data_IF_684297662495
#
_entry.id   IF_684297662495
#
_cell.length_a   1.000
_cell.length_b   1.000
_cell.length_c   1.000
_cell.angle_alpha   90.00
_cell.angle_beta   90.00
_cell.angle_gamma   90.00
#
_symmetry.space_group_name_H-M   'P 1'
#
loop_
_entity.id
_entity.type
_entity.pdbx_description
1 polymer ?
#
# COMPACT_ATOMS: atom_id res chain seq x y z
N UNK A 1 16.70 16.69 -8.16
CA UNK A 1 15.88 16.20 -6.68
C UNK A 1 14.55 15.90 -6.57
N UNK A 2 13.98 15.11 -7.51
CA UNK A 2 12.72 14.85 -7.77
C UNK A 2 12.35 13.74 -8.61
N UNK A 3 11.56 13.08 -8.34
CA UNK A 3 10.83 11.95 -8.92
C UNK A 3 9.80 11.37 -9.28
N UNK A 4 9.23 11.80 -10.50
CA UNK A 4 7.56 11.74 -10.73
C UNK A 4 7.74 9.88 -11.21
N UNK A 5 6.76 9.55 -11.30
CA UNK A 5 5.78 8.14 -11.86
C UNK A 5 4.70 8.34 -12.21
N UNK A 6 4.34 7.42 -13.58
CA UNK A 6 3.15 7.53 -13.88
C UNK A 6 2.72 5.95 -14.03
N UNK A 7 1.75 5.58 -13.29
CA UNK A 7 1.01 3.90 -13.59
C UNK A 7 -0.06 4.20 -14.22
N UNK A 8 -0.28 3.27 -15.39
CA UNK A 8 -1.51 2.76 -16.01
C UNK A 8 -2.03 1.45 -15.75
N UNK A 9 -2.98 1.24 -14.91
CA UNK A 9 -3.30 0.06 -14.14
C UNK A 9 -4.18 -0.62 -15.20
N UNK A 10 -4.39 -1.94 -15.61
CA UNK A 10 -5.84 -2.96 -16.36
C UNK A 10 -6.01 -3.45 -14.84
N UNK A 11 -7.48 -3.23 -14.54
CA UNK A 11 -8.53 -4.02 -13.31
C UNK A 11 -9.31 -5.32 -14.08
N UNK A 12 -8.93 -6.46 -13.59
CA UNK A 12 -9.97 -7.71 -14.17
C UNK A 12 -10.47 -8.48 -12.73
N UNK A 13 -11.66 -8.68 -12.70
CA UNK A 13 -12.28 -9.28 -11.84
C UNK A 13 -13.39 -10.25 -12.22
N UNK A 14 -13.33 -11.22 -11.45
CA UNK A 14 -14.52 -12.28 -11.55
C UNK A 14 -15.37 -12.71 -10.20
N UNK A 15 -17.14 -12.43 -10.39
CA UNK A 15 -17.58 -12.35 -9.15
C UNK A 15 -18.47 -13.34 -9.70
N UNK A 16 -18.78 -14.73 -8.48
CA UNK A 16 -20.06 -15.41 -8.91
C UNK A 16 -21.27 -15.10 -7.77
N UNK A 17 -22.50 -14.89 -7.97
CA UNK A 17 -23.34 -15.08 -6.73
C UNK A 17 -23.91 -16.54 -6.59
N UNK A 18 -24.04 -16.84 -5.11
CA UNK A 18 -23.80 -18.18 -4.97
C UNK A 18 -25.49 -18.84 -4.24
N UNK A 19 -26.12 -19.67 -3.98
CA UNK A 19 -26.23 -19.98 -5.11
C UNK A 19 -27.87 -20.07 -5.92
N UNK A 20 -28.38 -19.75 -7.13
CA UNK A 20 -30.19 -20.19 -7.53
C UNK A 20 -29.12 -19.91 -9.10
N UNK A 21 -28.82 -19.04 -9.56
CA UNK A 21 -28.50 -18.90 -11.34
C UNK A 21 -27.02 -18.37 -11.50
N UNK A 22 -26.49 -19.09 -11.54
CA UNK A 22 -24.74 -18.97 -12.41
C UNK A 22 -24.85 -18.12 -13.66
N UNK A 23 -24.91 -16.51 -12.91
CA UNK A 23 -24.34 -15.43 -13.81
C UNK A 23 -22.78 -15.02 -13.62
N UNK A 24 -21.89 -16.00 -13.89
CA UNK A 24 -20.53 -15.18 -13.94
C UNK A 24 -20.84 -14.36 -14.49
N UNK A 25 -19.96 -12.95 -13.58
CA UNK A 25 -19.74 -11.64 -14.00
C UNK A 25 -17.73 -10.92 -13.99
N UNK A 26 -17.68 -11.01 -15.50
CA UNK A 26 -16.45 -10.35 -15.68
C UNK A 26 -15.96 -8.93 -15.38
N UNK A 27 -15.59 -8.68 -15.32
CA UNK A 27 -15.28 -7.00 -14.79
C UNK A 27 -14.06 -6.90 -15.24
N UNK A 28 -13.74 -5.41 -16.49
CA UNK A 28 -12.41 -5.36 -16.82
C UNK A 28 -12.26 -3.84 -16.60
N UNK A 29 -11.10 -3.17 -16.18
CA UNK A 29 -11.02 -1.73 -15.85
C UNK A 29 -9.71 -0.82 -15.97
N UNK A 30 -10.18 0.77 -16.09
CA UNK A 30 -8.50 1.22 -16.14
C UNK A 30 -8.45 1.96 -15.05
N UNK A 31 -7.05 2.37 -14.79
CA UNK A 31 -6.68 3.55 -13.84
C UNK A 31 -5.12 4.00 -13.98
N UNK A 32 -5.32 5.35 -14.00
CA UNK A 32 -3.88 5.61 -14.28
C UNK A 32 -3.14 6.27 -12.23
N UNK A 33 -1.92 5.65 -12.56
CA UNK A 33 -1.56 6.00 -10.45
C UNK A 33 -0.67 8.01 -10.97
N UNK A 34 -0.52 8.97 -10.14
CA UNK A 34 0.40 9.20 -10.37
C UNK A 34 1.36 9.22 -8.97
N UNK A 35 2.96 9.24 -8.97
CA UNK A 35 3.38 9.36 -7.59
C UNK A 35 4.67 10.28 -7.94
N UNK A 36 5.06 10.80 -6.86
CA UNK A 36 6.10 12.10 -6.45
C UNK A 36 6.82 11.96 -5.48
N UNK A 37 7.77 11.90 -5.58
CA UNK A 37 8.75 11.88 -4.22
C UNK A 37 9.96 13.10 -4.68
N UNK A 38 10.37 13.59 -3.32
CA UNK A 38 10.75 15.25 -3.42
C UNK A 38 12.10 14.79 -2.35
N UNK A 39 13.34 15.04 -2.16
CA UNK A 39 14.39 14.98 -1.53
C UNK A 39 14.03 16.50 -1.04
N UNK A 40 13.69 16.99 0.02
CA UNK A 40 13.91 18.34 1.20
C UNK A 40 14.74 18.40 1.49
N UNK A 41 15.62 17.17 2.51
CA UNK A 41 16.65 17.47 3.06
C UNK A 41 17.67 16.22 2.73
N UNK A 42 18.69 16.30 3.10
CA UNK A 42 19.78 15.04 2.54
C UNK A 42 19.23 14.03 2.92
N UNK A 43 18.79 13.83 4.39
CA UNK A 43 18.02 12.91 5.00
C UNK A 43 16.40 12.88 5.11
N UNK A 44 15.78 13.57 4.35
CA UNK A 44 14.18 13.92 4.55
C UNK A 44 13.88 13.90 2.98
N UNK A 45 12.86 13.09 2.78
CA UNK A 45 12.46 12.42 1.40
C UNK A 45 10.78 12.78 1.83
N UNK A 46 9.96 13.72 0.55
CA UNK A 46 8.57 13.51 0.80
C UNK A 46 8.10 13.08 0.28
N UNK A 47 6.79 12.47 0.10
CA UNK A 47 6.49 11.79 -1.07
C UNK A 47 4.56 11.97 -1.17
N UNK A 48 4.32 12.08 -2.17
CA UNK A 48 2.52 12.19 -2.79
C UNK A 48 2.22 11.26 -3.76
N UNK A 49 1.39 10.64 -3.65
CA UNK A 49 0.49 9.52 -4.42
C UNK A 49 -1.01 9.67 -4.55
N UNK A 50 -1.24 9.44 -5.87
CA UNK A 50 -2.73 9.59 -6.10
C UNK A 50 -2.71 8.48 -7.20
N UNK A 51 -3.98 7.29 -6.44
CA UNK A 51 -3.84 6.05 -7.03
C UNK A 51 -5.23 5.75 -7.38
N UNK A 52 -5.59 5.48 -8.58
CA UNK A 52 -7.04 4.98 -9.55
C UNK A 52 -7.77 6.32 -9.46
N UNK A 53 -7.00 7.26 -10.42
CA UNK A 53 -7.02 8.20 -10.73
C UNK A 53 -7.91 7.91 -11.88
N UNK A 54 -8.94 8.32 -12.37
CA UNK A 54 -10.07 8.27 -13.11
C UNK A 54 -10.69 7.00 -13.59
N UNK A 55 -10.24 5.82 -12.45
CA UNK A 55 -10.53 4.24 -12.69
C UNK A 55 -12.01 4.10 -12.35
N UNK A 56 -12.19 3.41 -13.68
CA UNK A 56 -13.26 2.94 -13.43
C UNK A 56 -13.51 1.29 -13.84
N UNK A 57 -14.58 0.42 -13.51
CA UNK A 57 -14.91 -0.64 -13.94
C UNK A 57 -16.15 -1.57 -14.68
N UNK A 58 -16.15 -1.90 -15.28
CA UNK A 58 -16.92 -2.05 -15.89
C UNK A 58 -17.69 -3.55 -15.69
N UNK A 59 -18.50 -4.39 -15.20
CA UNK A 59 -19.30 -5.53 -14.49
C UNK A 59 -20.42 -5.57 -15.37
N UNK A 60 -20.27 -6.45 -16.99
CA UNK A 60 -21.11 -6.55 -17.74
C UNK A 60 -21.70 -5.16 -18.59
N UNK A 61 -22.92 -4.42 -17.65
CA UNK A 61 -23.08 -3.15 -18.79
C UNK A 61 -23.08 -2.37 -17.50
N UNK A 62 -22.57 -2.44 -16.25
CA UNK A 62 -22.72 -1.07 -15.05
C UNK A 62 -21.38 -0.86 -15.38
N UNK A 63 -20.93 0.72 -15.16
CA UNK A 63 -19.65 1.07 -14.81
C UNK A 63 -19.39 1.47 -13.58
N UNK A 64 -19.03 0.76 -12.35
CA UNK A 64 -18.49 1.37 -11.40
C UNK A 64 -17.13 2.27 -11.09
N UNK A 65 -17.18 3.35 -10.24
CA UNK A 65 -15.94 4.17 -9.90
C UNK A 65 -15.62 3.28 -9.27
N UNK A 66 -13.63 2.80 -9.18
CA UNK A 66 -13.25 2.51 -8.05
C UNK A 66 -12.81 3.65 -7.01
N UNK A 67 -11.99 3.41 -5.78
CA UNK A 67 -12.24 4.62 -4.90
C UNK A 67 -10.73 5.18 -5.09
N UNK A 68 -10.81 6.22 -5.29
CA UNK A 68 -9.39 7.23 -5.27
C UNK A 68 -8.39 7.26 -3.52
N UNK A 69 -7.44 6.54 -3.89
CA UNK A 69 -6.62 6.94 -3.14
C UNK A 69 -5.56 8.35 -3.16
N UNK A 70 -5.38 8.88 -1.98
CA UNK A 70 -4.34 10.06 -2.26
C UNK A 70 -3.57 9.57 -1.18
N UNK A 71 -2.06 9.86 -1.17
CA UNK A 71 -1.59 9.80 -0.07
C UNK A 71 -0.35 10.80 -0.16
N UNK A 72 -0.38 11.31 1.21
CA UNK A 72 1.66 11.71 1.53
C UNK A 72 1.86 11.20 2.60
N UNK A 73 3.61 11.50 2.50
CA UNK A 73 4.16 11.07 3.46
C UNK A 73 5.63 11.37 3.57
N UNK A 74 6.45 10.95 4.67
CA UNK A 74 7.88 11.28 5.23
C UNK A 74 8.50 10.59 5.54
N UNK A 75 9.45 10.39 4.29
CA UNK A 75 10.94 9.38 4.97
C UNK A 75 12.04 10.46 5.43
N UNK A 76 12.55 9.98 6.99
CA UNK A 76 13.71 10.55 7.63
C UNK A 76 14.81 9.53 7.72
N UNK A 77 16.01 9.78 7.38
CA UNK A 77 16.72 8.57 8.13
C UNK A 77 17.67 9.31 8.54
N UNK A 78 17.73 9.09 10.17
CA UNK A 78 18.25 9.14 11.23
C UNK A 78 19.23 8.62 11.49
N UNK A 79 19.64 8.18 10.85
CA UNK A 79 21.34 7.42 10.57
C UNK A 79 21.33 6.05 9.67
N UNK A 80 22.13 5.68 9.45
CA UNK A 80 22.57 4.57 8.37
C UNK A 80 21.73 3.50 8.95
N UNK A 81 21.17 3.55 9.85
CA UNK A 81 21.18 2.21 10.49
C UNK A 81 19.29 2.14 10.80
N UNK A 82 18.82 3.42 11.12
CA UNK A 82 17.53 3.73 11.54
C UNK A 82 16.67 4.48 10.56
N UNK A 83 15.99 3.99 10.18
CA UNK A 83 14.48 5.31 8.85
C UNK A 83 13.38 5.06 9.75
N UNK A 84 12.71 6.02 9.40
CA UNK A 84 11.68 6.65 9.96
C UNK A 84 10.10 6.65 8.68
N UNK A 85 9.41 6.39 9.02
CA UNK A 85 8.49 6.24 8.00
C UNK A 85 7.09 6.97 8.50
N UNK A 86 6.06 8.02 7.70
CA UNK A 86 5.06 8.51 8.48
C UNK A 86 4.44 8.71 6.74
N UNK A 87 3.05 8.52 6.85
CA UNK A 87 2.25 8.57 5.67
C UNK A 87 0.59 8.72 6.08
N UNK A 88 -0.27 9.81 5.61
CA UNK A 88 -0.98 9.95 5.23
C UNK A 88 -1.85 8.74 4.16
N UNK A 89 -2.61 8.35 4.30
CA UNK A 89 -3.68 7.77 2.92
C UNK A 89 -4.65 8.62 3.21
N UNK A 90 -5.64 8.86 2.60
CA UNK A 90 -7.18 9.27 2.45
C UNK A 90 -7.82 8.35 1.15
N UNK A 91 -9.04 7.30 1.52
CA UNK A 91 -9.48 6.92 0.89
C UNK A 91 -11.22 7.34 0.60
N UNK A 92 -11.13 7.64 -0.90
CA UNK A 92 -12.10 8.43 -1.39
C UNK A 92 -13.30 7.51 -2.12
N UNK A 93 -14.22 6.67 -1.44
CA UNK A 93 -14.94 6.23 -1.69
C UNK A 93 -16.70 7.14 -2.56
N UNK A 94 -17.04 6.74 -3.62
CA UNK A 94 -18.31 7.66 -4.12
C UNK A 94 -19.40 7.04 -3.93
N UNK A 95 -19.73 7.72 -3.77
CA UNK A 95 -21.88 7.47 -3.14
C UNK A 95 -22.43 6.88 -4.00
N UNK A 96 -22.35 6.85 -5.51
CA UNK A 96 -23.03 6.32 -6.29
C UNK A 96 -23.01 4.68 -6.46
N UNK A 97 -21.96 3.93 -5.58
CA UNK A 97 -21.49 2.84 -6.32
C UNK A 97 -21.70 2.19 -4.66
N UNK A 98 -22.29 2.18 -3.90
CA UNK A 98 -22.56 1.94 -2.14
C UNK A 98 -21.62 1.74 -1.51
N UNK A 99 -20.38 1.95 -1.87
CA UNK A 99 -19.15 1.89 -1.39
C UNK A 99 -18.68 2.82 -0.29
N UNK A 100 -17.90 2.44 0.56
CA UNK A 100 -17.79 2.66 2.09
C UNK A 100 -17.63 4.17 2.16
N UNK A 101 -17.82 4.38 3.57
CA UNK A 101 -17.22 5.93 3.75
C UNK A 101 -16.14 5.84 3.43
N UNK A 102 -15.36 7.50 3.39
CA UNK A 102 -14.89 8.05 3.29
C UNK A 102 -13.85 8.22 4.36
N UNK A 103 -12.33 7.29 4.84
CA UNK A 103 -11.46 7.90 5.83
C UNK A 103 -10.25 7.66 5.87
N UNK A 104 -9.50 7.93 6.57
CA UNK A 104 -8.12 8.62 6.41
C UNK A 104 -7.50 7.49 7.57
N UNK A 105 -6.46 7.02 6.60
CA UNK A 105 -5.46 5.86 7.67
C UNK A 105 -4.03 6.83 7.55
N UNK A 106 -3.44 6.97 8.39
CA UNK A 106 -2.13 7.16 9.35
C UNK A 106 -1.42 5.96 9.61
N UNK A 107 -0.17 6.20 8.53
CA UNK A 107 0.87 4.82 9.29
C UNK A 107 2.04 5.71 9.53
N UNK A 108 2.50 4.93 10.60
CA UNK A 108 3.96 5.12 11.07
C UNK A 108 4.89 3.49 10.99
N UNK A 109 5.96 4.02 10.97
CA UNK A 109 6.89 3.05 10.73
C UNK A 109 8.32 3.47 11.02
N UNK A 110 8.98 2.53 11.57
CA UNK A 110 10.68 2.31 11.58
C UNK A 110 11.20 1.02 11.39
N UNK A 111 12.07 1.48 10.38
CA UNK A 111 13.07 0.70 9.71
C UNK A 111 15.14 0.35 10.48
N UNK A 112 15.05 -0.78 11.53
CA UNK A 112 16.19 -0.89 11.65
C UNK A 112 17.45 -1.70 10.74
N UNK A 113 17.94 -1.32 10.09
CA UNK A 113 19.47 -1.61 8.96
C UNK A 113 20.59 -2.61 9.82
N UNK A 114 20.53 -3.56 10.08
CA UNK A 114 22.19 -4.28 10.54
C UNK A 114 22.37 -4.89 9.53
N UNK A 115 23.89 -4.11 9.76
CA UNK A 115 24.99 -4.33 8.49
C UNK A 115 24.78 -4.28 7.51
N UNK A 116 23.49 -3.64 6.66
CA UNK A 116 23.69 -2.99 5.50
C UNK A 116 22.62 -4.41 4.51
N UNK A 117 22.75 -5.47 5.35
CA UNK A 117 22.48 -6.94 5.10
C UNK A 117 20.73 -7.25 5.71
N UNK A 118 20.17 -6.96 6.87
CA UNK A 118 19.69 -7.22 7.83
C UNK A 118 18.23 -6.47 8.00
N UNK A 119 17.16 -6.15 7.71
CA UNK A 119 16.85 -5.37 8.29
C UNK A 119 15.06 -5.61 9.08
N UNK A 120 14.92 -5.00 10.13
CA UNK A 120 13.84 -5.43 11.34
C UNK A 120 12.88 -4.00 10.51
N UNK A 121 11.46 -4.36 10.71
CA UNK A 121 10.71 -3.30 10.43
C UNK A 121 9.51 -3.73 11.36
N UNK A 122 9.22 -2.12 11.97
CA UNK A 122 7.59 -2.13 12.91
C UNK A 122 7.03 -1.29 12.70
N UNK A 123 5.71 -1.22 12.59
CA UNK A 123 4.98 -0.32 12.09
C UNK A 123 3.22 -0.69 12.74
N UNK A 124 2.63 0.52 12.76
CA UNK A 124 1.19 0.62 13.12
C UNK A 124 0.58 1.35 11.93
N UNK A 125 -0.66 1.00 11.36
CA UNK A 125 -1.67 1.81 11.12
C UNK A 125 -3.03 2.00 11.12
N UNK A 126 -3.69 3.02 11.24
CA UNK A 126 -5.06 3.14 11.12
C UNK A 126 -5.91 4.45 11.64
N UNK A 127 -7.06 4.46 11.64
CA UNK A 127 -7.65 6.24 11.46
C UNK A 127 -7.41 7.08 12.56
N UNK A 128 -6.88 5.74 13.57
CA UNK A 128 -6.24 6.49 14.77
C UNK A 128 -5.21 5.61 15.47
N UNK A 129 -3.92 6.04 15.21
CA UNK A 129 -3.07 4.88 15.48
C UNK A 129 -2.43 4.95 17.44
N UNK A 130 -3.01 3.64 17.71
CA UNK A 130 -3.50 3.33 19.06
C UNK A 130 -4.99 2.99 19.48
N UNK A 131 -5.49 3.60 18.67
CA UNK A 131 -6.65 3.33 18.50
C UNK A 131 -7.20 1.70 18.36
N UNK A 132 -8.99 1.30 18.05
CA UNK A 132 -9.72 0.15 18.27
C UNK A 132 -9.07 -0.51 17.30
N UNK A 133 -8.78 0.18 15.56
CA UNK A 133 -8.85 0.11 14.56
C UNK A 133 -7.51 -0.17 14.50
N UNK A 134 -6.34 -0.29 15.28
CA UNK A 134 -5.20 0.16 14.64
C UNK A 134 -4.60 -1.58 14.44
N UNK A 135 -3.85 -1.58 13.18
CA UNK A 135 -2.98 -3.41 12.85
C UNK A 135 -1.71 -2.47 13.05
N UNK A 136 -0.84 -3.68 13.76
CA UNK A 136 0.36 -3.76 14.26
C UNK A 136 0.92 -4.34 13.39
N UNK A 137 2.18 -4.29 12.61
CA UNK A 137 2.95 -5.02 11.84
C UNK A 137 4.49 -4.97 12.59
N UNK A 138 4.75 -6.09 12.23
CA UNK A 138 6.36 -6.29 12.18
C UNK A 138 6.90 -7.10 10.88
N UNK A 139 8.23 -7.34 10.80
CA UNK A 139 8.83 -7.73 9.64
C UNK A 139 10.38 -8.11 9.43
N UNK A 140 11.18 -8.59 9.02
CA UNK A 140 12.06 -8.92 8.99
C UNK A 140 12.53 -9.37 7.63
N UNK A 141 13.46 -8.69 7.08
CA UNK A 141 14.17 -8.85 5.61
C UNK A 141 15.74 -9.31 5.70
N UNK A 142 15.92 -9.76 4.53
CA UNK A 142 17.52 -10.22 4.53
C UNK A 142 17.63 -9.88 2.89
N UNK A 143 19.18 -8.89 2.44
CA UNK A 143 19.34 -8.31 1.42
C UNK A 143 20.74 -9.42 0.97
N UNK A 144 21.07 -10.11 -0.24
CA UNK A 144 22.33 -10.58 -0.32
C UNK A 144 22.72 -10.17 -2.00
N UNK A 145 23.52 -9.25 -2.36
CA UNK A 145 23.45 -8.64 -3.53
C UNK A 145 22.07 -8.03 -4.64
N UNK A 146 21.83 -9.08 -5.20
CA UNK A 146 20.51 -8.37 -5.79
C UNK A 146 19.05 -9.21 -5.30
N UNK A 147 19.30 -10.03 -4.43
CA UNK A 147 18.25 -10.18 -3.65
C UNK A 147 17.99 -9.79 -2.75
N UNK A 148 16.65 -9.84 -2.33
CA UNK A 148 15.74 -10.14 -1.09
C UNK A 148 15.15 -10.72 -0.80
N UNK A 149 15.03 -11.07 0.34
CA UNK A 149 13.81 -11.99 1.03
C UNK A 149 13.19 -10.94 2.04
N UNK A 150 11.88 -11.15 2.37
CA UNK A 150 10.98 -10.46 3.87
C UNK A 150 9.99 -11.29 4.06
N UNK A 151 10.24 -11.40 5.22
CA UNK A 151 8.98 -11.74 5.65
C UNK A 151 8.15 -10.97 6.86
N UNK A 152 6.80 -10.46 6.53
CA UNK A 152 6.07 -9.56 7.18
C UNK A 152 4.87 -10.33 7.85
N UNK A 153 4.43 -10.25 9.41
CA UNK A 153 3.46 -10.15 10.30
C UNK A 153 2.67 -9.14 10.43
N UNK A 154 1.06 -9.31 10.08
CA UNK A 154 0.28 -8.40 10.67
C UNK A 154 -0.72 -9.01 11.70
N UNK A 155 -1.10 -8.14 12.59
CA UNK A 155 -2.61 -8.30 13.64
C UNK A 155 -3.34 -6.62 13.70
N UNK A 156 -4.41 -7.64 14.06
CA UNK A 156 -5.55 -6.16 14.08
C UNK A 156 -5.97 -6.27 15.44
N UNK A 157 -6.18 -5.04 15.95
CA UNK A 157 -5.39 -4.93 17.26
C UNK A 157 -7.09 -5.52 18.17
N UNK A 158 -8.26 -5.14 17.50
CA UNK A 158 -10.02 -5.39 17.36
C UNK A 158 -9.99 -6.69 17.35
N UNK A 159 -9.12 -7.46 15.97
CA UNK A 159 -9.73 -8.73 15.50
C UNK A 159 -8.29 -9.42 15.48
N UNK A 160 -7.60 -10.05 16.41
CA UNK A 160 -6.57 -10.88 16.97
C UNK A 160 -6.97 -11.94 16.17
N UNK A 161 -7.95 -12.76 15.54
CA UNK A 161 -8.07 -13.71 15.57
C UNK A 161 -7.96 -13.67 13.75
N UNK A 162 -7.65 -12.64 12.83
CA UNK A 162 -7.09 -12.59 11.86
C UNK A 162 -5.53 -11.71 11.98
N UNK A 163 -4.39 -13.00 11.94
CA UNK A 163 -3.51 -12.42 11.39
C UNK A 163 -2.75 -13.21 9.94
N UNK A 164 -1.84 -11.80 9.51
CA UNK A 164 -1.30 -12.09 7.66
C UNK A 164 -0.29 -11.92 8.40
N UNK A 165 0.23 -13.12 7.46
CA UNK A 165 1.92 -13.84 7.21
C UNK A 165 2.44 -13.76 5.68
N UNK A 166 3.09 -12.29 5.56
CA UNK A 166 3.89 -11.83 3.77
C UNK A 166 4.91 -12.34 3.73
N UNK A 167 5.32 -13.34 2.38
CA UNK A 167 6.70 -13.65 2.29
C UNK A 167 6.24 -12.87 0.67
N UNK A 168 7.62 -12.35 0.72
CA UNK A 168 8.49 -11.19 -0.45
C UNK A 168 9.87 -12.09 -0.83
N UNK A 169 9.92 -12.23 -2.33
CA UNK A 169 10.94 -12.22 -2.67
C UNK A 169 11.27 -11.06 -3.73
N UNK A 170 12.38 -10.32 -3.43
CA UNK A 170 12.63 -9.34 -4.89
C UNK A 170 13.67 -9.49 -5.17
N UNK A 171 14.27 -9.76 -6.72
CA UNK A 171 15.21 -9.90 -7.76
C UNK A 171 15.36 -8.92 -8.80
N UNK A 172 15.80 -7.80 -8.33
CA UNK A 172 16.19 -6.41 -9.21
C UNK A 172 16.65 -7.38 -10.50
N UNK A 173 16.66 -7.45 -11.86
CA UNK A 173 17.18 -7.03 -12.73
C UNK A 173 18.42 -6.28 -12.89
N UNK A 174 19.63 -6.33 -12.81
CA UNK A 174 20.05 -5.54 -13.00
C UNK A 174 20.56 -5.61 -14.47
N UNK A 175 20.62 -4.80 -15.54
CA UNK A 175 21.22 -4.66 -16.89
C UNK A 175 22.81 -4.21 -16.42
N UNK A 176 23.37 -5.30 -17.22
CA UNK A 176 25.12 -5.25 -17.51
C UNK A 176 25.21 -3.53 -17.89
#
# INVERSE_FOLDING_TARGET
NMVFGVGFNYYSGRWAEVPSERNLQDGHGFGVDIGLKYKFLPNLFLSFSAKNLFAKMWWDEKGEKLPLFLSSGANYRVSDFVILNFDVEERKYYKDTGSGKNFVIKHFGIEHNIFGRVFLRLGAYGEEIGGEDTTYTAGIGYKKENVSLSIAWQTFKKDKKYEELIFTINTPFTSP
#
